data_IF_435365390455
#
_entry.id   IF_435365390455
#
_cell.length_a   1.000
_cell.length_b   1.000
_cell.length_c   1.000
_cell.angle_alpha   90.00
_cell.angle_beta   90.00
_cell.angle_gamma   90.00
#
_symmetry.space_group_name_H-M   'P 1'
#
loop_
_entity.id
_entity.type
_entity.pdbx_description
1 polymer ?
#
# COMPACT_ATOMS: atom_id res chain seq x y z
N UNK A 1 0.12 -8.61 29.18
CA UNK A 1 0.55 -7.81 27.90
C UNK A 1 1.19 -9.26 27.41
N UNK A 2 0.61 -9.05 25.90
CA UNK A 2 1.05 -10.45 25.22
C UNK A 2 1.62 -9.46 23.65
N UNK A 3 2.70 -10.00 23.49
CA UNK A 3 3.34 -9.56 22.30
C UNK A 3 3.09 -10.03 20.97
N UNK A 4 2.25 -9.49 20.09
CA UNK A 4 2.00 -9.31 18.88
C UNK A 4 2.57 -9.87 17.76
N UNK A 5 3.20 -8.80 17.88
CA UNK A 5 4.60 -8.42 16.75
C UNK A 5 5.20 -7.39 17.69
N UNK A 6 6.59 -7.42 16.97
CA UNK A 6 7.54 -6.37 16.98
C UNK A 6 8.56 -6.43 14.97
N UNK A 7 8.62 -4.76 15.11
CA UNK A 7 9.05 -4.47 13.68
C UNK A 7 10.37 -3.00 14.25
N UNK A 8 12.08 -3.93 14.12
CA UNK A 8 12.51 -2.75 14.44
C UNK A 8 12.96 -1.59 13.45
N UNK A 9 12.81 -0.63 13.82
CA UNK A 9 13.55 0.75 13.41
C UNK A 9 14.98 0.85 13.16
N UNK A 10 15.39 0.97 12.13
CA UNK A 10 16.85 1.39 12.16
C UNK A 10 17.19 2.62 11.42
N UNK A 11 18.36 3.57 12.61
CA UNK A 11 18.99 4.34 11.58
C UNK A 11 20.30 4.59 11.29
N UNK A 12 20.64 5.19 10.34
CA UNK A 12 22.22 4.91 10.14
C UNK A 12 23.13 6.02 11.26
N UNK A 13 24.02 5.80 11.75
CA UNK A 13 24.91 6.46 13.02
C UNK A 13 26.13 6.04 12.51
N UNK A 14 26.89 6.91 12.22
CA UNK A 14 28.16 6.84 11.85
C UNK A 14 28.26 6.23 10.47
N UNK A 15 27.78 5.95 9.95
CA UNK A 15 28.04 5.29 8.67
C UNK A 15 27.57 3.76 9.23
N UNK A 16 27.41 3.13 10.05
CA UNK A 16 26.59 2.00 10.98
C UNK A 16 24.88 2.11 10.64
N UNK A 17 24.34 0.77 10.35
CA UNK A 17 22.81 0.55 10.85
C UNK A 17 23.14 0.02 12.17
N UNK A 18 21.92 0.50 13.10
CA UNK A 18 21.78 0.55 14.78
C UNK A 18 20.32 0.11 14.65
N UNK A 19 19.85 -0.42 15.56
CA UNK A 19 17.86 -0.26 15.92
C UNK A 19 18.20 0.79 16.66
N UNK A 20 17.12 1.83 16.47
CA UNK A 20 16.73 3.35 17.38
C UNK A 20 15.72 2.90 17.86
N UNK A 21 14.86 1.97 17.54
CA UNK A 21 13.75 1.42 18.35
C UNK A 21 13.06 0.40 18.48
N UNK A 22 12.34 -0.23 18.44
CA UNK A 22 11.31 -1.32 18.13
C UNK A 22 9.76 -1.07 18.14
N UNK A 23 9.22 -1.00 16.97
CA UNK A 23 7.53 -0.81 17.67
C UNK A 23 7.17 -2.24 17.59
N UNK A 24 6.33 -2.12 18.40
CA UNK A 24 5.56 -3.60 19.03
C UNK A 24 3.91 -2.91 18.87
N UNK A 25 3.39 -4.26 18.57
CA UNK A 25 1.87 -4.27 18.83
C UNK A 25 2.08 -5.59 19.81
N UNK A 26 0.95 -4.92 20.54
CA UNK A 26 0.48 -5.85 21.88
C UNK A 26 -0.77 -5.66 22.32
N UNK A 27 -1.11 -6.75 22.83
CA UNK A 27 -2.58 -7.11 23.50
C UNK A 27 -2.51 -7.45 24.82
N UNK A 28 -3.35 -6.51 25.51
CA UNK A 28 -3.14 -6.41 26.86
C UNK A 28 -5.33 -6.04 27.26
N UNK A 29 -5.96 -6.93 27.83
CA UNK A 29 -7.53 -6.88 28.41
C UNK A 29 -8.19 -6.86 27.21
N UNK A 30 -7.95 -7.82 26.17
CA UNK A 30 -8.55 -8.18 24.73
C UNK A 30 -8.45 -6.75 23.90
N UNK A 31 -8.05 -6.32 24.18
CA UNK A 31 -7.72 -5.06 23.15
C UNK A 31 -5.58 -4.87 23.08
N UNK A 32 -5.79 -3.93 22.02
CA UNK A 32 -4.65 -3.76 20.67
C UNK A 32 -3.91 -2.90 20.57
N UNK A 33 -2.62 -2.50 21.47
CA UNK A 33 -2.00 -1.36 21.14
C UNK A 33 -0.93 -1.55 20.03
N UNK A 34 -0.60 -0.41 19.79
CA UNK A 34 0.65 0.02 19.31
C UNK A 34 1.82 1.12 20.04
N UNK A 35 3.01 0.65 20.22
CA UNK A 35 4.11 1.22 20.65
C UNK A 35 5.07 0.72 21.05
N UNK A 36 6.12 2.33 20.95
CA UNK A 36 7.47 2.15 20.78
C UNK A 36 8.64 1.79 21.93
N UNK A 37 9.34 0.82 21.74
CA UNK A 37 10.36 0.51 22.71
C UNK A 37 12.00 0.96 22.73
N UNK A 38 12.18 1.86 23.17
CA UNK A 38 14.13 2.51 22.66
C UNK A 38 14.74 1.34 23.67
N UNK A 39 14.56 0.43 25.03
CA UNK A 39 15.40 -0.31 25.68
C UNK A 39 15.54 -1.80 24.65
N UNK A 40 16.35 -1.64 23.88
CA UNK A 40 16.71 -3.15 22.71
C UNK A 40 17.20 -4.07 23.72
N UNK A 41 17.76 -3.55 24.64
CA UNK A 41 18.12 -5.29 25.45
C UNK A 41 17.01 -5.80 26.47
N UNK A 42 16.36 -5.40 26.59
CA UNK A 42 15.05 -5.62 27.72
C UNK A 42 14.18 -5.54 27.12
N UNK A 43 12.99 -6.05 27.10
CA UNK A 43 11.64 -6.62 27.23
C UNK A 43 10.66 -5.26 27.40
N UNK A 44 9.64 -4.95 27.38
CA UNK A 44 8.41 -4.65 27.90
C UNK A 44 7.54 -5.54 28.41
N UNK A 45 7.53 -4.79 29.81
CA UNK A 45 6.79 -5.74 30.75
C UNK A 45 5.20 -5.47 30.64
N UNK A 46 5.04 -3.76 30.17
CA UNK A 46 3.60 -3.42 30.35
C UNK A 46 3.59 -2.81 29.22
N UNK A 47 2.53 -1.96 28.67
CA UNK A 47 2.07 -1.28 27.42
C UNK A 47 2.66 -0.22 28.08
N UNK A 48 1.98 0.62 28.96
CA UNK A 48 2.20 1.84 29.47
C UNK A 48 3.86 2.57 29.79
N UNK A 49 4.85 1.12 29.32
CA UNK A 49 6.36 1.65 28.99
C UNK A 49 6.52 1.63 28.01
N UNK A 50 5.80 1.28 26.88
CA UNK A 50 6.03 1.68 25.07
C UNK A 50 5.80 3.12 25.30
N UNK A 51 6.48 3.93 24.65
CA UNK A 51 6.60 5.40 24.05
C UNK A 51 4.94 5.42 22.92
N UNK A 52 4.62 6.58 22.86
CA UNK A 52 3.70 6.60 21.60
C UNK A 52 2.73 5.35 21.69
N UNK A 53 1.65 5.40 22.79
CA UNK A 53 1.02 4.42 22.81
C UNK A 53 -0.05 4.61 22.31
N UNK A 54 -0.87 4.17 20.79
CA UNK A 54 -1.80 4.08 20.25
C UNK A 54 -2.70 2.66 19.96
N UNK A 55 -4.33 3.06 20.73
CA UNK A 55 -5.35 2.26 20.25
C UNK A 55 -5.72 1.65 18.89
N UNK A 56 -5.27 -0.02 18.74
CA UNK A 56 -5.99 -0.55 17.41
C UNK A 56 -6.87 -1.00 17.06
N UNK A 57 -8.06 -0.37 16.41
CA UNK A 57 -9.36 -1.11 16.46
C UNK A 57 -9.51 -1.97 15.05
N UNK A 58 -9.52 -3.32 15.70
CA UNK A 58 -9.63 -4.52 14.10
C UNK A 58 -11.26 -5.10 14.25
N UNK A 59 -11.26 -5.25 12.94
CA UNK A 59 -13.10 -5.40 12.69
C UNK A 59 -12.32 -7.00 12.38
N UNK A 60 -11.23 -7.64 12.46
CA UNK A 60 -10.98 -8.91 12.16
C UNK A 60 -9.36 -10.02 13.13
N UNK A 61 -9.80 -10.92 13.24
CA UNK A 61 -8.44 -11.18 13.94
C UNK A 61 -7.44 -11.08 13.17
N UNK A 62 -5.95 -10.99 14.18
CA UNK A 62 -4.94 -11.35 13.64
C UNK A 62 -4.20 -11.97 13.35
N UNK A 63 -4.51 -12.83 12.09
CA UNK A 63 -3.97 -14.14 11.52
C UNK A 63 -2.81 -13.59 10.53
N UNK A 64 -2.41 -12.67 9.79
CA UNK A 64 -0.95 -12.30 9.64
C UNK A 64 -0.28 -11.09 10.37
N UNK A 65 0.90 -10.45 9.45
CA UNK A 65 1.64 -9.36 9.68
C UNK A 65 0.63 -8.38 9.76
N UNK A 66 0.74 -7.46 10.53
CA UNK A 66 -0.12 -6.20 10.43
C UNK A 66 1.06 -5.13 9.68
N UNK A 67 0.67 -3.71 8.86
CA UNK A 67 1.24 -2.91 8.39
C UNK A 67 0.43 -1.57 8.81
N UNK A 68 1.00 -1.36 9.62
CA UNK A 68 0.34 0.14 10.09
C UNK A 68 0.83 1.44 8.97
N UNK A 69 -0.32 2.29 8.54
CA UNK A 69 0.08 3.12 7.33
C UNK A 69 -0.55 4.30 7.86
N UNK A 70 0.56 5.36 8.53
CA UNK A 70 0.78 6.20 9.08
C UNK A 70 0.81 7.44 8.24
N UNK A 71 0.21 8.72 8.39
CA UNK A 71 0.28 9.58 7.02
C UNK A 71 1.82 10.25 7.69
N UNK A 72 2.44 10.24 6.42
CA UNK A 72 4.29 10.77 6.35
C UNK A 72 3.97 12.42 6.12
N UNK A 73 4.23 13.56 7.06
CA UNK A 73 4.53 14.78 7.27
C UNK A 73 5.11 15.35 5.49
N UNK A 74 6.04 14.49 4.94
CA UNK A 74 6.79 15.05 4.06
C UNK A 74 6.26 14.77 2.57
N UNK A 75 5.42 14.06 2.44
CA UNK A 75 4.38 13.99 1.04
C UNK A 75 3.38 14.98 1.37
N UNK A 76 3.27 16.18 1.88
CA UNK A 76 2.47 17.45 2.03
C UNK A 76 2.66 18.13 0.71
N UNK A 77 1.62 18.51 -0.02
CA UNK A 77 1.75 18.97 -0.85
C UNK A 77 0.67 20.18 -0.15
N UNK A 78 0.46 21.12 -0.91
CA UNK A 78 -0.23 22.11 -0.46
C UNK A 78 -1.52 21.88 -1.06
N UNK A 79 -2.93 22.09 -0.28
CA UNK A 79 -4.09 21.33 -1.11
C UNK A 79 -4.99 20.60 -0.31
N UNK A 80 -4.72 19.67 0.31
CA UNK A 80 -5.74 19.16 1.71
C UNK A 80 -4.82 18.76 2.80
N UNK A 81 -5.94 18.64 3.95
CA UNK A 81 -5.15 17.92 4.85
C UNK A 81 -4.71 16.74 4.82
N UNK A 82 -3.84 16.00 6.02
CA UNK A 82 -3.41 15.07 6.81
C UNK A 82 -4.58 14.41 6.68
N UNK A 83 -5.39 14.94 7.46
CA UNK A 83 -6.24 13.99 8.27
C UNK A 83 -7.31 14.00 7.13
N UNK A 84 -7.87 14.47 5.65
CA UNK A 84 -8.86 14.46 4.68
C UNK A 84 -7.94 13.34 3.98
N UNK A 85 -6.92 12.94 3.61
CA UNK A 85 -6.31 12.15 2.66
C UNK A 85 -6.65 10.90 3.32
N UNK A 86 -5.85 11.07 4.95
CA UNK A 86 -6.79 9.28 5.87
C UNK A 86 -7.80 9.03 6.05
N UNK A 87 -8.60 10.39 6.16
CA UNK A 87 -10.11 9.73 6.19
C UNK A 87 -10.80 9.31 4.84
N UNK A 88 -10.37 9.53 3.96
CA UNK A 88 -10.93 9.36 2.41
C UNK A 88 -10.36 7.97 2.19
N UNK A 89 -9.22 7.65 2.88
CA UNK A 89 -8.59 6.09 2.46
C UNK A 89 -9.53 5.12 3.29
N UNK A 90 -9.82 6.00 4.78
CA UNK A 90 -10.78 5.47 5.67
C UNK A 90 -11.87 4.73 5.51
N UNK A 91 -12.26 5.71 4.32
CA UNK A 91 -14.24 5.33 3.77
C UNK A 91 -13.69 4.48 2.22
N UNK A 92 -12.63 4.25 1.61
CA UNK A 92 -12.54 3.72 1.14
C UNK A 92 -12.38 1.97 1.41
N UNK A 93 -11.64 2.00 2.60
CA UNK A 93 -11.48 0.89 2.93
C UNK A 93 -12.84 0.21 3.63
N UNK A 94 -13.78 1.09 4.59
CA UNK A 94 -14.85 0.27 4.67
C UNK A 94 -15.69 -0.07 3.80
N UNK A 95 -15.87 0.56 2.65
CA UNK A 95 -15.93 0.13 1.30
C UNK A 95 -15.90 -1.43 1.27
N UNK A 96 -14.35 -1.50 1.03
CA UNK A 96 -13.89 -2.44 0.50
C UNK A 96 -14.04 -3.79 1.40
N UNK A 97 -13.79 -3.44 2.54
CA UNK A 97 -14.06 -4.63 3.87
C UNK A 97 -15.89 -5.24 3.79
N UNK A 98 -17.03 -4.62 2.86
CA UNK A 98 -17.82 -4.99 2.62
C UNK A 98 -18.08 -6.58 1.32
N UNK A 99 -17.13 -5.98 0.92
CA UNK A 99 -16.95 -7.29 -0.19
C UNK A 99 -15.30 -7.33 -0.23
N UNK A 100 -14.18 -8.10 0.34
CA UNK A 100 -13.24 -8.30 0.13
C UNK A 100 -12.90 -9.57 -0.93
N UNK A 101 -11.68 -8.96 -1.56
CA UNK A 101 -11.48 -9.60 -2.42
C UNK A 101 -9.76 -10.51 -2.65
N UNK A 102 -9.27 -11.32 -3.02
CA UNK A 102 -7.99 -12.18 -2.95
C UNK A 102 -7.00 -10.87 -3.38
N UNK A 103 -7.26 -10.55 -4.28
CA UNK A 103 -6.41 -9.34 -5.10
C UNK A 103 -6.58 -7.98 -4.48
N UNK A 104 -7.05 -7.65 -3.70
CA UNK A 104 -6.92 -6.23 -3.09
C UNK A 104 -6.72 -6.80 -1.72
N UNK A 105 -5.54 -5.17 -1.23
CA UNK A 105 -5.00 -5.64 0.45
C UNK A 105 -6.25 -5.90 1.52
N UNK A 106 -5.95 -6.34 1.98
CA UNK A 106 -6.99 -6.70 3.34
C UNK A 106 -6.83 -5.68 4.42
N UNK A 107 -7.87 -5.20 4.45
CA UNK A 107 -8.06 -4.04 5.90
C UNK A 107 -8.38 -4.41 7.33
N UNK A 108 -7.53 -4.69 8.16
CA UNK A 108 -7.95 -4.51 9.46
C UNK A 108 -8.59 -4.11 10.24
N UNK A 109 -8.33 -2.89 10.21
CA UNK A 109 -8.99 -1.91 10.82
C UNK A 109 -8.05 -0.57 10.98
N UNK A 110 -8.15 0.10 12.13
CA UNK A 110 -7.74 1.47 12.15
C UNK A 110 -6.81 1.66 13.43
N UNK A 111 -5.44 2.79 13.94
CA UNK A 111 -5.28 3.11 14.75
C UNK A 111 -5.80 4.76 15.07
N UNK A 112 -5.95 4.49 16.52
CA UNK A 112 -6.73 5.90 17.01
C UNK A 112 -5.57 6.28 18.12
N UNK A 113 -5.72 7.97 18.16
CA UNK A 113 -5.02 8.54 19.07
C UNK A 113 -6.06 9.61 19.60
N UNK A 114 -6.43 9.86 20.56
CA UNK A 114 -6.76 10.83 21.24
C UNK A 114 -8.13 11.16 20.84
N UNK A 115 -9.38 9.91 20.26
CA UNK A 115 -9.95 10.31 19.16
C UNK A 115 -9.75 10.06 18.12
N UNK A 116 -8.72 10.63 17.27
CA UNK A 116 -8.84 11.01 16.37
C UNK A 116 -8.47 9.80 14.91
N UNK A 117 -8.25 9.38 14.28
CA UNK A 117 -7.90 8.65 13.27
C UNK A 117 -6.25 9.32 12.85
N UNK A 118 -5.53 8.21 13.45
CA UNK A 118 -4.00 8.03 13.15
C UNK A 118 -3.25 6.85 12.17
N UNK A 119 -4.01 6.09 12.07
CA UNK A 119 -3.71 5.22 10.99
C UNK A 119 -4.49 3.92 10.74
N UNK A 120 -3.97 3.96 9.49
CA UNK A 120 -5.08 2.35 8.56
C UNK A 120 -4.09 1.54 8.89
N UNK A 121 -4.62 -0.11 9.36
CA UNK A 121 -3.70 -1.31 9.90
C UNK A 121 -4.64 -2.22 8.60
N UNK A 122 -3.42 -2.75 7.55
CA UNK A 122 -3.40 -3.73 6.66
C UNK A 122 -2.62 -4.91 7.04
N UNK A 123 -2.96 -5.87 6.15
CA UNK A 123 -2.15 -7.22 5.89
C UNK A 123 -0.78 -6.57 5.32
N UNK A 124 0.18 -6.97 5.65
CA UNK A 124 1.38 -6.89 6.23
C UNK A 124 2.05 -7.70 4.66
N UNK A 125 2.12 -7.05 3.66
CA UNK A 125 2.86 -7.68 2.03
C UNK A 125 4.30 -7.25 2.08
N UNK A 126 5.12 -8.30 1.63
CA UNK A 126 6.74 -8.51 1.34
C UNK A 126 7.40 -7.26 0.50
N UNK A 127 6.84 -7.37 -0.69
CA UNK A 127 7.58 -6.36 -1.91
C UNK A 127 6.53 -6.17 -2.63
N UNK A 128 6.79 -4.78 -3.31
CA UNK A 128 6.24 -4.05 -4.61
C UNK A 128 6.35 -5.29 -5.70
N UNK A 129 5.75 -5.34 -7.11
CA UNK A 129 6.26 -5.91 -8.10
C UNK A 129 7.09 -4.80 -8.56
N UNK A 130 7.55 -3.83 -8.25
CA UNK A 130 8.32 -3.11 -8.64
C UNK A 130 9.70 -3.64 -8.39
N UNK A 131 9.73 -3.82 -6.87
CA UNK A 131 11.08 -4.20 -6.15
C UNK A 131 11.22 -5.98 -6.50
N UNK A 132 9.93 -6.59 -7.23
CA UNK A 132 10.23 -7.85 -7.22
C UNK A 132 11.10 -7.80 -8.70
N UNK A 133 10.48 -7.03 -9.45
CA UNK A 133 11.10 -8.10 -10.64
C UNK A 133 12.36 -6.66 -11.49
N UNK A 134 12.27 -5.42 -10.72
CA UNK A 134 13.17 -4.49 -11.49
C UNK A 134 13.34 -3.62 -9.53
N UNK A 135 14.36 -4.24 -8.82
CA UNK A 135 15.07 -3.65 -7.97
C UNK A 135 16.22 -2.50 -8.54
N UNK A 136 17.04 -2.50 -9.72
CA UNK A 136 17.92 -1.84 -9.88
C UNK A 136 17.33 -0.16 -10.39
N UNK A 137 15.73 -0.63 -10.45
CA UNK A 137 15.08 1.14 -10.33
C UNK A 137 15.58 1.02 -11.82
N UNK A 138 15.66 0.29 -12.79
CA UNK A 138 15.78 1.35 -14.40
C UNK A 138 14.87 1.99 -14.74
N UNK A 139 14.40 2.32 -15.59
CA UNK A 139 13.33 3.24 -16.91
C UNK A 139 12.60 2.42 -17.12
N UNK A 140 11.65 2.45 -17.66
CA UNK A 140 10.44 1.59 -18.16
C UNK A 140 11.60 1.16 -19.66
N UNK A 141 12.08 1.82 -20.37
CA UNK A 141 12.67 1.66 -21.71
C UNK A 141 13.78 0.62 -21.46
N UNK A 142 14.82 1.04 -20.17
CA UNK A 142 16.27 0.26 -19.67
C UNK A 142 15.06 -1.06 -19.38
N UNK A 143 14.20 -1.16 -18.18
CA UNK A 143 13.98 -2.75 -18.26
C UNK A 143 13.58 -2.95 -19.40
N UNK A 144 12.81 -2.79 -20.16
CA UNK A 144 12.05 -3.84 -21.52
C UNK A 144 13.23 -4.10 -22.52
N UNK A 145 14.34 -3.30 -22.35
CA UNK A 145 15.26 -3.41 -23.10
C UNK A 145 16.46 -5.00 -22.35
N UNK A 146 15.88 -4.74 -21.23
CA UNK A 146 16.77 -5.95 -20.58
C UNK A 146 16.46 -7.36 -20.77
N UNK A 147 17.05 -8.10 -20.68
CA UNK A 147 16.62 -9.75 -20.52
C UNK A 147 15.36 -9.60 -19.47
N UNK A 148 15.22 -8.96 -18.62
CA UNK A 148 13.87 -9.04 -17.65
C UNK A 148 13.77 -10.55 -16.80
N UNK A 149 15.06 -10.95 -16.26
CA UNK A 149 15.46 -11.94 -16.01
C UNK A 149 14.74 -12.66 -14.01
N UNK A 150 14.04 -11.52 -14.07
CA UNK A 150 12.97 -11.67 -12.52
C UNK A 150 11.71 -12.30 -13.38
N UNK A 151 11.32 -11.63 -14.89
CA UNK A 151 9.57 -11.75 -15.11
C UNK A 151 9.79 -13.42 -14.98
N UNK A 152 9.73 -14.23 -14.30
CA UNK A 152 8.79 -15.54 -14.37
C UNK A 152 8.11 -15.74 -14.95
N UNK A 153 7.08 -17.31 -15.07
CA UNK A 153 6.06 -17.29 -15.34
C UNK A 153 4.74 -16.97 -14.45
N UNK A 154 5.20 -17.19 -13.32
CA UNK A 154 4.56 -16.66 -11.50
C UNK A 154 4.25 -15.71 -11.86
N UNK A 155 5.08 -14.48 -11.95
CA UNK A 155 4.80 -12.98 -12.34
C UNK A 155 3.99 -12.41 -13.57
N UNK A 156 4.58 -13.40 -14.86
CA UNK A 156 2.93 -12.93 -15.52
C UNK A 156 1.99 -13.45 -15.63
N UNK A 157 1.57 -14.79 -14.67
CA UNK A 157 0.32 -15.20 -14.26
C UNK A 157 -0.33 -14.29 -13.71
N UNK A 158 0.47 -13.18 -12.44
CA UNK A 158 -0.06 -12.51 -11.72
C UNK A 158 -1.22 -11.57 -12.75
N UNK A 159 -0.48 -11.14 -13.97
CA UNK A 159 -1.78 -10.15 -14.64
C UNK A 159 -3.21 -10.54 -14.31
N UNK A 160 -3.18 -11.75 -14.32
CA UNK A 160 -4.96 -12.59 -13.85
C UNK A 160 -5.72 -11.88 -12.62
N UNK A 161 -4.50 -11.95 -11.81
CA UNK A 161 -5.22 -11.80 -10.15
C UNK A 161 -4.99 -10.40 -10.22
N UNK A 162 -4.02 -9.46 -11.02
CA UNK A 162 -4.60 -8.26 -10.63
C UNK A 162 -5.64 -7.48 -11.59
N UNK A 163 -5.40 -8.31 -12.87
CA UNK A 163 -7.01 -7.93 -12.97
C UNK A 163 -8.25 -7.96 -13.00
N UNK A 164 -8.43 -9.23 -12.31
CA UNK A 164 -9.45 -9.46 -11.22
C UNK A 164 -9.87 -8.63 -10.07
N UNK A 165 -8.83 -8.35 -9.18
CA UNK A 165 -8.68 -6.80 -8.56
C UNK A 165 -8.98 -5.67 -9.44
N UNK A 166 -8.79 -4.92 -10.45
CA UNK A 166 -9.41 -3.96 -10.98
C UNK A 166 -10.79 -4.04 -11.48
N UNK A 167 -11.09 -5.18 -11.89
CA UNK A 167 -12.75 -5.49 -11.71
C UNK A 167 -13.71 -5.79 -10.74
N UNK A 168 -12.85 -6.25 -9.79
CA UNK A 168 -13.66 -5.99 -8.09
C UNK A 168 -13.99 -4.67 -8.24
N UNK A 169 -13.02 -3.60 -8.14
CA UNK A 169 -13.12 -2.18 -7.82
C UNK A 169 -13.83 -1.67 -8.84
N UNK A 170 -14.23 -1.69 -10.16
CA UNK A 170 -14.84 -1.62 -10.74
C UNK A 170 -16.29 -1.62 -10.61
N UNK A 171 -16.80 -2.95 -10.20
CA UNK A 171 -18.15 -3.09 -9.98
C UNK A 171 -18.78 -2.36 -8.43
N UNK A 172 -17.34 -2.37 -7.43
CA UNK A 172 -17.69 -1.54 -6.33
C UNK A 172 -18.21 0.15 -6.85
N UNK A 173 -17.97 0.60 -8.44
CA UNK A 173 -18.09 2.05 -8.78
C UNK A 173 -16.94 2.50 -8.27
N UNK A 174 -15.50 2.22 -8.11
CA UNK A 174 -14.40 2.56 -7.46
C UNK A 174 -13.49 2.33 -8.29
N UNK A 175 -12.93 3.64 -8.72
CA UNK A 175 -11.15 3.70 -10.08
C UNK A 175 -10.52 3.74 -9.06
N UNK A 176 -9.45 3.14 -9.33
CA UNK A 176 -7.84 3.32 -8.93
C UNK A 176 -7.02 4.59 -8.88
N UNK A 177 -7.09 4.75 -9.98
CA UNK A 177 -6.53 6.21 -10.81
C UNK A 177 -4.92 5.86 -10.51
N UNK A 178 -4.27 5.13 -10.31
CA UNK A 178 -2.94 4.74 -10.15
C UNK A 178 -2.22 3.37 -10.11
N UNK A 179 -2.76 2.58 -10.64
CA UNK A 179 -2.13 1.34 -11.24
C UNK A 179 -0.57 1.11 -11.84
N UNK A 180 -0.08 0.89 -10.80
CA UNK A 180 1.14 0.28 -11.28
C UNK A 180 2.44 -0.55 -10.69
N UNK A 181 3.65 -0.99 -10.79
CA UNK A 181 4.09 -1.70 -10.30
C UNK A 181 4.62 -1.71 -9.09
N UNK A 182 4.59 -0.17 -8.54
CA UNK A 182 4.45 -0.13 -7.19
C UNK A 182 3.53 -0.01 -6.10
N UNK A 183 1.83 -0.10 -6.56
CA UNK A 183 0.71 -0.49 -6.59
C UNK A 183 0.06 -1.73 -6.47
N UNK A 184 1.11 -2.75 -7.08
CA UNK A 184 1.02 -3.98 -6.79
C UNK A 184 1.93 -4.64 -6.13
N UNK A 185 1.28 -5.37 -4.63
CA UNK A 185 2.16 -6.20 -3.82
C UNK A 185 1.72 -7.70 -3.93
N UNK A 186 2.92 -8.62 -3.02
CA UNK A 186 2.65 -10.03 -3.26
C UNK A 186 2.31 -10.34 -1.58
N UNK A 187 1.62 -11.38 -1.33
CA UNK A 187 1.77 -12.09 -0.24
C UNK A 187 1.85 -13.19 -0.42
N UNK A 188 2.17 -14.06 1.32
CA UNK A 188 3.07 -14.99 1.68
C UNK A 188 2.76 -16.26 0.32
N UNK A 189 2.00 -16.48 -0.52
CA UNK A 189 1.63 -17.22 -1.38
C UNK A 189 2.04 -17.16 -2.90
N UNK A 190 2.62 -15.79 -2.81
CA UNK A 190 2.77 -15.01 -4.22
C UNK A 190 1.47 -14.55 -5.28
N UNK A 191 0.92 -14.57 -4.55
CA UNK A 191 -0.80 -13.63 -4.96
C UNK A 191 -0.28 -12.28 -5.23
N UNK A 192 -0.79 -11.97 -6.92
CA UNK A 192 -0.89 -10.14 -6.31
C UNK A 192 -2.01 -9.97 -5.47
N UNK A 193 -1.49 -8.10 -5.31
CA UNK A 193 -2.36 -7.98 -4.19
C UNK A 193 -2.44 -6.14 -5.09
N UNK A 194 -3.67 -5.76 -4.90
CA UNK A 194 -3.25 -4.14 -5.28
C UNK A 194 -3.36 -3.42 -3.57
N UNK A 195 -3.04 -2.54 -3.85
CA UNK A 195 -2.78 -1.61 -2.31
C UNK A 195 -2.50 0.16 -2.93
N UNK A 196 -2.52 1.07 -2.00
CA UNK A 196 -2.41 2.73 -2.23
C UNK A 196 -3.68 2.91 -2.29
N UNK A 197 -4.43 2.79 -1.62
CA UNK A 197 -5.96 3.26 -1.17
C UNK A 197 -6.34 5.00 -1.60
N UNK A 198 -5.65 5.75 -1.07
CA UNK A 198 -5.53 7.22 -0.71
C UNK A 198 -6.02 7.94 -1.72
N UNK A 199 -6.08 7.58 -3.47
CA UNK A 199 -5.89 8.40 -4.52
C UNK A 199 -7.43 7.90 -5.42
N UNK A 200 -7.82 6.42 -4.54
CA UNK A 200 -8.93 5.90 -5.38
C UNK A 200 -10.20 6.86 -5.22
N UNK A 201 -11.30 6.96 -6.32
CA UNK A 201 -12.57 7.88 -6.68
C UNK A 201 -13.46 7.17 -6.91
N UNK A 202 -14.92 7.25 -6.72
CA UNK A 202 -15.91 7.12 -7.27
C UNK A 202 -16.16 7.04 -8.82
N UNK A 203 -16.78 6.46 -9.48
CA UNK A 203 -16.68 6.32 -11.33
C UNK A 203 -17.30 7.98 -11.56
N UNK A 204 -17.28 8.25 -12.49
CA UNK A 204 -17.64 9.43 -12.97
C UNK A 204 -16.78 11.10 -11.92
N UNK A 205 -16.08 11.11 -10.56
CA UNK A 205 -15.97 11.63 -9.97
C UNK A 205 -14.66 12.60 -10.61
N UNK A 206 -14.69 14.06 -10.13
CA UNK A 206 -13.50 14.93 -10.10
C UNK A 206 -11.76 14.23 -9.54
N UNK A 207 -11.13 14.23 -10.47
CA UNK A 207 -9.28 13.95 -10.24
C UNK A 207 -8.62 14.99 -9.87
N UNK A 208 -9.34 16.71 -10.09
CA UNK A 208 -8.80 17.96 -9.84
C UNK A 208 -9.26 18.28 -8.60
N UNK A 209 -9.75 17.91 -7.38
CA UNK A 209 -10.47 18.44 -6.29
C UNK A 209 -11.49 17.17 -5.93
N UNK A 210 -9.94 17.21 -4.29
CA UNK A 210 -8.81 16.95 -3.75
C UNK A 210 -8.37 17.10 -5.37
N UNK A 211 -6.72 17.08 -5.48
CA UNK A 211 -5.75 16.58 -6.19
C UNK A 211 -5.30 15.38 -6.31
N UNK A 212 -5.89 14.39 -7.06
CA UNK A 212 -4.69 13.33 -6.67
C UNK A 212 -3.33 13.13 -7.04
N UNK A 213 -2.32 12.27 -6.77
CA UNK A 213 -1.12 12.20 -7.38
C UNK A 213 -1.25 11.04 -7.48
N UNK A 214 -0.42 10.51 -9.16
CA UNK A 214 -0.53 9.54 -9.77
C UNK A 214 0.64 9.37 -10.52
N UNK A 215 1.41 7.71 -10.28
CA UNK A 215 2.89 8.41 -10.89
C UNK A 215 3.07 8.57 -12.13
N UNK A 216 3.83 9.21 -12.73
CA UNK A 216 4.26 9.54 -13.82
C UNK A 216 4.31 8.60 -14.81
N UNK A 217 4.16 8.56 -16.04
CA UNK A 217 4.26 7.74 -17.12
C UNK A 217 3.44 6.53 -16.78
N UNK A 218 2.45 6.26 -15.63
CA UNK A 218 1.46 5.69 -15.56
C UNK A 218 0.23 5.39 -16.06
N UNK A 219 -0.49 6.92 -16.46
CA UNK A 219 -1.75 7.16 -16.44
C UNK A 219 -1.45 8.90 -17.52
N UNK A 220 -2.30 8.80 -18.27
CA UNK A 220 -2.87 9.94 -19.02
C UNK A 220 -2.75 11.12 -18.01
N UNK A 221 -2.16 12.19 -18.14
CA UNK A 221 -2.54 13.37 -17.22
C UNK A 221 -3.07 14.12 -17.81
N UNK A 222 -3.47 14.17 -18.93
CA UNK A 222 -5.22 15.00 -19.22
C UNK A 222 -6.36 14.84 -19.11
N UNK A 223 -6.39 13.67 -18.47
CA UNK A 223 -7.44 12.90 -17.65
C UNK A 223 -7.74 13.40 -16.41
N UNK A 224 -9.24 14.02 -16.07
CA UNK A 224 -9.27 15.24 -15.00
C UNK A 224 -10.70 14.22 -14.22
N UNK A 225 -11.05 13.51 -14.92
CA UNK A 225 -12.41 12.33 -14.56
C UNK A 225 -11.97 10.89 -13.95
N UNK A 226 -12.55 10.16 -13.07
CA UNK A 226 -12.68 8.89 -12.27
C UNK A 226 -13.14 8.16 -13.51
N UNK A 227 -12.13 7.32 -14.36
CA UNK A 227 -13.40 6.48 -15.41
C UNK A 227 -12.41 5.09 -15.15
N UNK A 228 -13.08 4.28 -15.58
CA UNK A 228 -12.55 2.63 -15.36
C UNK A 228 -11.59 2.50 -16.10
N UNK A 229 -11.49 3.29 -17.72
CA UNK A 229 -10.59 3.25 -18.51
C UNK A 229 -9.35 3.59 -18.62
N UNK A 230 -9.14 4.52 -16.98
CA UNK A 230 -7.70 4.92 -16.65
C UNK A 230 -7.13 3.84 -15.99
N UNK A 231 -7.82 3.17 -15.29
CA UNK A 231 -6.92 1.38 -14.76
C UNK A 231 -7.21 0.47 -15.65
N UNK A 232 -7.63 0.53 -16.43
CA UNK A 232 -7.49 -0.45 -17.89
C UNK A 232 -6.55 -0.10 -18.87
N UNK A 233 -6.29 1.24 -18.76
CA UNK A 233 -5.59 1.67 -19.97
C UNK A 233 -3.69 1.21 -18.82
N UNK A 234 -3.44 1.81 -17.81
CA UNK A 234 -2.91 1.22 -16.79
C UNK A 234 -2.46 -0.17 -16.72
N UNK A 235 -3.91 -0.61 -16.74
CA UNK A 235 -2.95 -2.17 -16.82
C UNK A 235 -2.33 -2.74 -18.11
N UNK A 236 -3.15 -2.40 -19.00
CA UNK A 236 -2.23 -2.50 -20.36
C UNK A 236 -0.46 -2.04 -20.43
N UNK A 237 -0.25 -0.97 -19.42
CA UNK A 237 0.78 -0.56 -19.95
C UNK A 237 1.58 -1.49 -18.81
N UNK A 238 1.14 -1.56 -18.34
CA UNK A 238 1.90 -2.84 -17.14
C UNK A 238 2.28 -4.02 -17.76
N UNK A 239 1.34 -4.43 -18.27
CA UNK A 239 1.20 -5.80 -19.33
C UNK A 239 2.42 -5.52 -20.20
N UNK A 240 2.45 -4.85 -21.18
CA UNK A 240 3.24 -4.02 -22.44
C UNK A 240 4.82 -3.76 -21.29
N UNK A 241 4.63 -3.14 -20.39
CA UNK A 241 6.27 -3.02 -19.22
C UNK A 241 6.35 -4.40 -18.90
N UNK A 242 5.88 -5.64 -18.19
CA UNK A 242 6.51 -7.11 -18.16
C UNK A 242 6.80 -7.61 -19.32
N UNK A 243 5.82 -7.64 -20.39
CA UNK A 243 5.95 -9.01 -21.31
C UNK A 243 6.30 -8.66 -22.90
N UNK A 244 5.46 -7.24 -22.78
CA UNK A 244 6.01 -6.60 -24.51
C UNK A 244 7.47 -6.48 -24.80
N UNK A 245 7.67 -6.63 -26.20
CA UNK A 245 8.82 -6.11 -26.86
C UNK A 245 9.44 -5.15 -26.50
N UNK A 246 10.37 -4.80 -27.70
CA UNK A 246 10.93 -3.65 -27.91
C UNK A 246 9.85 -2.60 -28.78
N UNK A 247 9.74 -3.64 -30.24
CA UNK A 247 8.51 -2.75 -31.09
C UNK A 247 7.25 -2.84 -30.18
N UNK A 248 6.55 -2.46 -29.31
CA UNK A 248 5.26 -2.31 -28.94
C UNK A 248 5.82 -0.77 -27.58
N UNK A 249 4.49 -0.11 -28.33
CA UNK A 249 4.55 1.50 -28.07
C UNK A 249 3.38 1.13 -26.59
N UNK A 250 4.49 2.09 -25.60
CA UNK A 250 3.67 2.55 -23.98
C UNK A 250 2.84 3.43 -24.51
N UNK A 251 1.81 3.02 -24.00
CA UNK A 251 0.31 4.12 -23.78
C UNK A 251 0.83 5.85 -23.39
N UNK A 252 1.33 5.60 -22.40
CA UNK A 252 1.96 6.80 -21.45
C UNK A 252 3.35 6.99 -21.90
N UNK A 253 3.90 8.34 -22.74
CA UNK A 253 5.48 8.64 -22.91
C UNK A 253 5.31 9.45 -21.40
#
# INVERSE_FOLDING_TARGET
>A
MEICQTDPTNKLSYGRWQVDYIDYIVKEDGRLYNGRWKDIDNLPQHPTQLSNLQELHLNSPLNSGLYIKTPNPKYFNEGSSLEDRLHHEYQVCKILQKDPHPNIAFYYGYQEQGGHLSGLCFKRYAKTLMQKVNPEGLSKEEFRASDRKRVDDAVKRSLEGIWEGIQHLHKLGLVHNNINPSTIMFDEQENPVIVGFTHIREEKTSLCYPPVWRTPHWHDPKVQTALDSNDLYAFEELKTWLEGSVEDEYIFE
#
